data_IF_909431302200
#
_entry.id   IF_909431302200
#
_cell.length_a   1.000
_cell.length_b   1.000
_cell.length_c   1.000
_cell.angle_alpha   90.00
_cell.angle_beta   90.00
_cell.angle_gamma   90.00
#
_symmetry.space_group_name_H-M   'P 1'
#
loop_
_entity.id
_entity.type
_entity.pdbx_description
1 polymer ?
#
# COMPACT_ATOMS: atom_id res chain seq x y z
N UNK A 1 -31.71 24.05 -6.32
CA UNK A 1 -30.98 22.65 -5.24
C UNK A 1 -32.10 22.21 -4.44
N UNK A 2 -32.46 21.02 -5.28
CA UNK A 2 -33.15 20.63 -4.06
C UNK A 2 -32.39 20.06 -3.12
N UNK A 3 -32.58 20.45 -1.14
CA UNK A 3 -31.87 20.01 -0.33
C UNK A 3 -32.83 19.27 -0.22
N UNK A 4 -32.37 17.82 -0.45
CA UNK A 4 -32.15 15.97 0.01
C UNK A 4 -31.96 15.86 1.79
N UNK A 5 -30.93 16.71 1.99
CA UNK A 5 -31.31 16.07 3.79
C UNK A 5 -31.80 17.01 4.85
N UNK A 6 -33.05 17.48 4.55
CA UNK A 6 -34.08 18.05 4.86
C UNK A 6 -35.79 16.96 4.95
N UNK A 7 -35.54 16.32 4.57
CA UNK A 7 -36.30 15.14 4.27
C UNK A 7 -36.70 14.55 5.99
N UNK A 8 -37.94 14.80 6.43
CA UNK A 8 -38.32 14.08 7.86
C UNK A 8 -38.36 12.47 7.58
N UNK A 9 -37.26 12.27 8.61
CA UNK A 9 -37.25 10.47 8.35
C UNK A 9 -39.05 9.64 8.12
N UNK A 10 -38.79 8.99 7.26
CA UNK A 10 -40.17 7.99 7.39
C UNK A 10 -40.45 7.07 7.66
N UNK A 11 -39.15 7.14 9.21
CA UNK A 11 -39.80 5.90 10.01
C UNK A 11 -38.58 6.26 11.21
N UNK A 12 -39.09 6.11 12.17
CA UNK A 12 -38.66 6.60 13.31
C UNK A 12 -37.35 5.25 13.63
N UNK A 13 -36.42 5.72 13.61
CA UNK A 13 -35.39 4.88 13.63
C UNK A 13 -35.12 4.56 15.42
N UNK A 14 -35.18 3.22 15.83
CA UNK A 14 -34.82 2.98 17.28
C UNK A 14 -33.54 2.64 17.26
N UNK A 15 -32.93 3.77 18.33
CA UNK A 15 -31.32 3.30 18.48
C UNK A 15 -31.09 2.08 19.56
N UNK A 16 -31.00 1.00 19.56
CA UNK A 16 -30.89 -0.56 20.13
C UNK A 16 -28.98 -0.39 20.37
N UNK A 17 -28.75 0.09 21.66
CA UNK A 17 -27.56 -0.25 22.03
C UNK A 17 -27.56 -1.39 23.00
N UNK A 18 -26.41 -2.40 21.86
CA UNK A 18 -26.39 -3.91 22.37
C UNK A 18 -25.76 -3.85 23.49
N UNK A 19 -25.67 -4.50 24.25
CA UNK A 19 -25.25 -5.01 25.66
C UNK A 19 -23.84 -5.53 25.31
N UNK A 20 -22.48 -4.70 25.69
CA UNK A 20 -21.42 -4.63 25.06
C UNK A 20 -20.92 -6.05 26.01
N UNK A 21 -21.25 -7.00 25.45
CA UNK A 21 -21.07 -8.57 26.31
C UNK A 21 -19.19 -8.93 26.44
N UNK A 22 -18.40 -8.18 25.27
CA UNK A 22 -17.31 -8.06 25.51
C UNK A 22 -16.67 -7.34 26.45
N UNK A 23 -17.02 -5.91 26.76
CA UNK A 23 -16.88 -5.23 27.67
C UNK A 23 -16.95 -6.01 28.97
N UNK A 24 -18.19 -6.29 29.17
CA UNK A 24 -18.64 -7.10 30.61
C UNK A 24 -17.75 -8.26 30.83
N UNK A 25 -17.12 -8.83 30.14
CA UNK A 25 -15.97 -10.05 30.07
C UNK A 25 -14.78 -9.93 30.31
N UNK A 26 -13.91 -8.64 29.74
CA UNK A 26 -13.04 -8.08 29.64
C UNK A 26 -13.11 -7.23 30.71
N UNK A 27 -13.76 -6.74 31.34
CA UNK A 27 -13.64 -5.72 32.01
C UNK A 27 -13.65 -3.98 31.50
N UNK A 28 -13.53 -2.92 32.48
CA UNK A 28 -12.48 -1.67 32.48
C UNK A 28 -11.25 -1.74 32.01
N UNK A 29 -10.35 -2.23 32.30
CA UNK A 29 -9.24 -2.39 32.10
C UNK A 29 -8.59 -2.64 30.73
N UNK A 30 -7.90 -1.62 29.99
CA UNK A 30 -7.55 -1.55 29.14
C UNK A 30 -5.62 -2.69 29.63
N UNK A 31 -5.07 -2.83 28.39
CA UNK A 31 -3.49 -2.78 28.65
C UNK A 31 -3.09 -2.01 30.10
N UNK A 32 -2.31 -2.55 31.08
CA UNK A 32 -1.62 -2.20 31.84
C UNK A 32 -0.46 -1.07 31.20
N UNK A 33 -0.56 0.23 31.65
CA UNK A 33 0.77 0.60 31.07
C UNK A 33 1.89 0.49 31.29
N UNK A 34 2.47 -0.76 31.94
CA UNK A 34 3.57 -1.21 32.09
C UNK A 34 3.57 -2.37 30.67
N UNK A 35 2.75 -3.23 30.64
CA UNK A 35 2.37 -4.11 29.63
C UNK A 35 2.71 -3.27 28.07
N UNK A 36 2.23 -1.76 28.04
CA UNK A 36 1.97 -1.58 26.30
C UNK A 36 3.51 -0.71 26.60
N UNK A 37 4.04 -0.18 27.98
CA UNK A 37 5.35 0.33 27.56
C UNK A 37 6.74 -1.10 27.42
N UNK A 38 6.60 -1.94 28.25
CA UNK A 38 7.02 -3.79 27.24
C UNK A 38 7.25 -3.77 25.99
N UNK A 39 6.21 -4.03 25.70
CA UNK A 39 5.14 -3.79 24.10
C UNK A 39 6.43 -2.74 23.37
N UNK A 40 5.91 -1.56 23.54
CA UNK A 40 6.95 -0.78 22.91
C UNK A 40 8.19 -0.67 22.51
N UNK A 41 8.82 -0.80 24.20
CA UNK A 41 10.39 -1.43 24.02
C UNK A 41 10.75 -2.26 23.55
N UNK A 42 9.51 -3.62 23.25
CA UNK A 42 10.21 -4.52 22.22
C UNK A 42 10.24 -4.11 20.88
N UNK A 43 9.42 -3.36 20.52
CA UNK A 43 9.35 -2.88 18.96
C UNK A 43 10.55 -1.77 18.62
N UNK A 44 10.65 -1.18 19.37
CA UNK A 44 11.96 -0.30 19.12
C UNK A 44 13.03 -0.72 19.22
N UNK A 45 13.23 -2.10 20.15
CA UNK A 45 15.01 -2.64 20.16
C UNK A 45 14.89 -4.21 19.70
N UNK A 46 13.76 -3.91 18.44
CA UNK A 46 13.58 -5.09 17.44
C UNK A 46 15.24 -4.91 16.56
N UNK A 47 15.64 -6.02 16.80
CA UNK A 47 17.13 -6.06 16.40
C UNK A 47 16.79 -7.25 14.85
N UNK A 48 15.81 -7.78 14.59
CA UNK A 48 15.69 -8.90 13.21
C UNK A 48 15.99 -7.87 12.15
N UNK A 49 16.65 -8.79 11.75
CA UNK A 49 17.72 -8.70 10.27
C UNK A 49 15.93 -8.35 9.60
N UNK A 50 15.65 -7.34 8.55
CA UNK A 50 14.48 -6.96 7.22
C UNK A 50 15.07 -7.66 6.08
N UNK A 51 15.89 -7.85 6.15
CA UNK A 51 17.05 -7.91 4.82
C UNK A 51 16.22 -9.82 4.23
N UNK A 52 16.57 -10.43 4.69
CA UNK A 52 15.59 -11.64 4.71
C UNK A 52 14.07 -11.09 3.87
N UNK A 53 13.07 -11.28 4.89
CA UNK A 53 11.58 -10.86 4.98
C UNK A 53 11.86 -9.58 3.50
N UNK A 54 11.99 -8.75 3.56
CA UNK A 54 12.41 -7.43 2.27
C UNK A 54 12.49 -8.53 0.83
N UNK A 55 13.42 -9.70 1.05
CA UNK A 55 14.15 -10.15 -0.23
C UNK A 55 12.90 -11.17 -0.77
N UNK A 56 12.05 -11.95 0.11
CA UNK A 56 10.97 -12.53 -0.46
C UNK A 56 9.89 -11.78 -0.50
N UNK A 57 9.51 -10.92 -0.24
CA UNK A 57 8.62 -9.76 -0.93
C UNK A 57 9.41 -9.06 -2.12
N UNK A 58 10.25 -9.07 -2.28
CA UNK A 58 10.87 -8.15 -3.63
C UNK A 58 10.59 -9.37 -4.53
N UNK A 59 11.00 -10.56 -4.45
CA UNK A 59 11.10 -12.01 -5.19
C UNK A 59 9.49 -12.23 -5.78
N UNK A 60 8.87 -11.92 -4.36
CA UNK A 60 7.06 -11.96 -5.03
C UNK A 60 6.83 -10.86 -6.33
N UNK A 61 7.65 -9.65 -6.25
CA UNK A 61 7.19 -8.60 -7.30
C UNK A 61 7.97 -9.08 -8.16
N UNK A 62 8.77 -9.37 -8.18
CA UNK A 62 9.61 -10.38 -9.85
C UNK A 62 9.38 -11.02 -10.07
N UNK A 63 8.35 -12.10 -9.85
CA UNK A 63 7.73 -12.63 -9.83
C UNK A 63 6.55 -12.41 -11.28
N UNK A 64 5.60 -11.22 -10.68
CA UNK A 64 4.61 -10.19 -11.01
C UNK A 64 5.08 -9.35 -12.55
N UNK A 65 6.53 -9.09 -12.11
CA UNK A 65 7.27 -8.44 -13.28
C UNK A 65 7.66 -9.62 -14.21
N UNK A 66 7.70 -10.48 -14.33
CA UNK A 66 7.67 -11.68 -15.23
C UNK A 66 6.48 -12.60 -15.89
N UNK A 67 5.53 -12.68 -15.10
CA UNK A 67 4.35 -12.74 -15.74
C UNK A 67 3.62 -11.65 -16.28
N UNK A 68 3.89 -10.32 -16.17
CA UNK A 68 3.83 -9.27 -17.24
C UNK A 68 4.51 -9.07 -18.56
N UNK A 69 5.77 -9.89 -18.46
CA UNK A 69 7.06 -9.66 -19.88
C UNK A 69 6.12 -10.48 -20.76
N UNK A 70 6.03 -12.06 -20.26
CA UNK A 70 5.34 -12.74 -20.73
C UNK A 70 4.28 -12.78 -21.11
N UNK A 71 3.30 -12.13 -20.55
CA UNK A 71 2.03 -11.90 -21.08
C UNK A 71 2.32 -11.63 -22.46
N UNK A 72 0.16 -12.62 -22.86
CA UNK A 72 -0.41 -12.43 -24.13
C UNK A 72 -1.51 -11.29 -24.32
N UNK A 73 -2.60 -11.18 -24.89
CA UNK A 73 -3.49 -10.52 -25.28
C UNK A 73 -4.90 -11.35 -24.20
N UNK A 74 -4.32 -12.54 -23.93
CA UNK A 74 -5.89 -13.61 -23.41
C UNK A 74 -5.14 -13.53 -22.17
N UNK A 75 -4.60 -13.05 -21.25
CA UNK A 75 -3.93 -12.74 -20.03
C UNK A 75 -4.41 -11.98 -19.28
N UNK A 76 -4.93 -12.01 -17.83
CA UNK A 76 -5.54 -12.04 -16.93
C UNK A 76 -4.35 -10.92 -16.16
N UNK A 77 -4.65 -9.53 -17.15
CA UNK A 77 -3.75 -8.32 -16.23
C UNK A 77 -4.27 -7.93 -14.96
N UNK A 78 -5.33 -8.05 -14.54
CA UNK A 78 -5.89 -7.93 -12.83
C UNK A 78 -5.16 -8.99 -11.97
N UNK A 79 -5.00 -9.99 -12.60
CA UNK A 79 -4.06 -11.17 -11.42
C UNK A 79 -2.72 -10.53 -11.97
N UNK A 80 -2.09 -10.49 -13.11
CA UNK A 80 -0.72 -9.91 -13.59
C UNK A 80 -0.12 -8.87 -11.83
N UNK A 81 -1.46 -7.57 -11.81
CA UNK A 81 -1.16 -6.63 -11.01
C UNK A 81 -1.25 -7.46 -9.53
N UNK A 82 -2.07 -8.24 -8.97
CA UNK A 82 -2.56 -8.70 -8.00
C UNK A 82 -1.23 -9.06 -7.33
N UNK A 83 -0.47 -10.32 -8.57
CA UNK A 83 0.98 -10.69 -8.13
C UNK A 83 1.76 -9.57 -7.61
N UNK A 84 1.88 -8.37 -8.25
CA UNK A 84 3.07 -7.36 -7.56
C UNK A 84 1.98 -6.58 -6.27
N UNK A 85 1.22 -6.64 -6.49
CA UNK A 85 0.37 -5.51 -5.31
C UNK A 85 0.40 -6.21 -3.78
N UNK A 86 0.02 -7.44 -3.77
CA UNK A 86 -0.10 -8.10 -2.24
C UNK A 86 1.42 -8.09 -1.76
N UNK A 87 2.40 -8.47 -2.28
CA UNK A 87 4.17 -8.59 -1.82
C UNK A 87 4.64 -6.67 -1.82
N UNK A 88 4.06 -5.71 -2.71
CA UNK A 88 4.23 -4.46 -2.36
C UNK A 88 3.77 -3.91 -0.92
N UNK A 89 2.26 -4.28 -0.80
CA UNK A 89 1.68 -3.91 0.48
C UNK A 89 2.37 -4.56 1.84
N UNK A 90 2.95 -5.88 1.56
CA UNK A 90 4.18 -6.29 2.98
C UNK A 90 5.04 -5.75 3.36
N UNK A 91 5.59 -4.98 1.95
CA UNK A 91 6.74 -4.58 1.70
C UNK A 91 6.42 -3.09 2.72
N UNK A 92 5.40 -2.61 2.25
CA UNK A 92 4.58 -1.10 3.06
C UNK A 92 4.28 -1.11 4.70
N UNK A 93 3.90 -2.19 4.93
CA UNK A 93 3.31 -2.75 6.45
C UNK A 93 4.42 -3.03 6.91
N UNK A 94 5.46 -3.64 6.81
CA UNK A 94 6.46 -4.02 7.57
C UNK A 94 7.59 -3.18 7.70
N UNK A 95 8.09 -2.15 6.81
CA UNK A 95 9.24 -1.35 6.51
C UNK A 95 9.26 -0.27 7.80
N UNK A 96 8.04 0.12 8.35
CA UNK A 96 8.34 1.24 9.24
C UNK A 96 8.45 0.06 10.87
N UNK A 97 8.19 -0.79 10.88
CA UNK A 97 8.46 -1.72 11.71
C UNK A 97 9.56 -2.49 11.67
N UNK A 98 10.94 -2.29 10.83
CA UNK A 98 12.13 -2.58 10.88
C UNK A 98 12.63 -1.88 11.16
N UNK A 99 12.24 -0.39 11.11
CA UNK A 99 13.33 0.81 10.85
C UNK A 99 13.54 1.51 9.51
N UNK A 100 12.77 1.07 8.47
CA UNK A 100 13.05 1.06 7.30
C UNK A 100 11.41 2.22 6.60
N UNK A 101 11.23 3.59 7.55
CA UNK A 101 10.35 4.23 6.86
C UNK A 101 10.31 4.62 5.17
N UNK A 102 11.35 5.03 5.48
CA UNK A 102 11.48 5.02 3.56
C UNK A 102 11.21 3.91 2.47
N UNK A 103 11.01 2.61 2.66
CA UNK A 103 10.69 1.79 2.04
C UNK A 103 8.99 2.08 2.39
N UNK A 104 8.44 1.81 3.47
CA UNK A 104 7.10 2.13 3.81
C UNK A 104 6.55 3.16 2.51
N UNK A 105 7.38 4.34 2.34
CA UNK A 105 6.61 5.81 1.48
C UNK A 105 7.10 5.30 -0.06
N UNK A 106 7.94 4.66 -0.88
CA UNK A 106 8.24 4.26 -1.44
C UNK A 106 6.94 2.81 -2.17
N UNK A 107 7.26 1.92 -0.92
CA UNK A 107 6.34 1.07 -1.57
C UNK A 107 4.80 1.39 -1.39
N UNK A 108 4.27 2.45 -0.74
CA UNK A 108 2.96 3.13 -0.72
C UNK A 108 2.75 3.81 -1.90
N UNK A 109 3.52 4.39 -2.82
CA UNK A 109 3.54 5.16 -3.99
C UNK A 109 3.59 3.75 -5.17
N UNK A 110 4.17 2.64 -4.69
CA UNK A 110 4.00 1.68 -5.75
C UNK A 110 2.86 1.08 -5.71
N UNK A 111 2.26 0.57 -4.93
CA UNK A 111 1.10 0.44 -4.55
C UNK A 111 0.20 1.49 -5.41
N UNK A 112 0.01 2.33 -5.16
CA UNK A 112 -1.05 4.02 -5.51
C UNK A 112 -1.03 3.99 -7.02
N UNK A 113 0.59 3.72 -7.91
CA UNK A 113 0.57 3.39 -8.92
C UNK A 113 -0.67 1.85 -9.71
N UNK A 114 -0.25 0.92 -8.93
CA UNK A 114 -0.90 -0.29 -9.63
C UNK A 114 -2.01 -0.78 -9.21
N UNK A 115 -2.84 0.04 -8.19
CA UNK A 115 -4.04 0.52 -8.18
C UNK A 115 -5.03 1.17 -9.07
N UNK A 116 -4.08 1.91 -10.11
CA UNK A 116 -5.06 2.91 -11.50
C UNK A 116 -4.16 2.35 -12.32
N UNK A 117 -3.21 1.64 -12.91
CA UNK A 117 -2.89 1.14 -14.05
C UNK A 117 -3.90 0.46 -14.64
N UNK A 118 -4.53 0.48 -15.75
CA UNK A 118 -5.52 -0.61 -16.58
C UNK A 118 -5.11 -2.01 -16.36
N UNK A 119 -3.37 -2.17 -17.58
CA UNK A 119 -3.01 -3.20 -17.29
C UNK A 119 -1.20 -3.14 -17.40
N UNK A 120 -0.57 -4.13 -17.01
CA UNK A 120 0.84 -3.56 -16.82
C UNK A 120 1.59 -4.11 -18.20
N UNK A 121 1.61 -2.81 -18.83
CA UNK A 121 2.18 -2.58 -20.29
C UNK A 121 3.85 -2.81 -20.01
N UNK A 122 4.55 -1.89 -21.28
CA UNK A 122 6.09 -2.24 -20.97
C UNK A 122 6.56 -1.21 -20.29
N UNK A 123 5.86 0.35 -20.37
CA UNK A 123 6.28 1.87 -19.46
C UNK A 123 6.20 1.12 -17.78
N UNK A 124 4.45 0.38 -17.42
CA UNK A 124 4.44 0.50 -16.55
C UNK A 124 5.29 -0.40 -15.81
N UNK A 125 5.86 -1.91 -16.21
CA UNK A 125 6.65 -3.23 -15.50
C UNK A 125 8.30 -2.12 -15.66
N UNK A 126 8.84 -1.42 -16.05
CA UNK A 126 9.67 -0.61 -16.26
C UNK A 126 9.70 0.24 -14.78
N UNK A 127 8.26 1.06 -14.79
CA UNK A 127 8.64 1.81 -13.37
C UNK A 127 8.25 1.20 -12.16
N UNK A 128 7.57 -0.11 -12.28
CA UNK A 128 7.45 -1.30 -11.42
C UNK A 128 8.99 -1.70 -10.85
N UNK A 129 9.62 -1.82 -11.85
CA UNK A 129 11.09 -1.86 -11.90
C UNK A 129 12.30 -1.37 -11.40
N UNK A 130 11.95 0.36 -11.24
CA UNK A 130 12.19 1.24 -10.62
C UNK A 130 12.16 1.15 -9.20
N UNK A 131 10.59 1.06 -8.89
CA UNK A 131 10.54 0.81 -7.39
C UNK A 131 11.43 -0.53 -6.63
N UNK A 132 10.59 -1.24 -7.23
CA UNK A 132 11.82 -2.49 -6.96
C UNK A 132 12.97 -2.78 -6.63
N UNK A 133 13.93 -1.66 -7.68
CA UNK A 133 15.50 -1.67 -7.43
C UNK A 133 15.64 -0.82 -6.40
N UNK A 134 15.15 0.17 -6.13
CA UNK A 134 14.95 1.68 -5.25
C UNK A 134 14.92 0.62 -3.82
N UNK A 135 13.52 -0.41 -3.39
CA UNK A 135 13.21 -0.46 -2.04
C UNK A 135 14.61 -1.47 -1.85
N UNK A 136 15.05 -2.31 -3.25
CA UNK A 136 16.27 -3.17 -3.12
C UNK A 136 17.67 -2.81 -2.41
N UNK A 137 17.54 -1.46 -2.62
CA UNK A 137 19.35 -0.89 -3.09
C UNK A 137 18.61 -0.61 -1.16
N UNK A 138 17.61 0.72 -1.31
CA UNK A 138 17.15 1.18 0.46
C UNK A 138 17.92 -0.19 1.16
N UNK A 139 17.05 -1.29 1.26
CA UNK A 139 17.60 -2.51 2.23
C UNK A 139 18.96 -2.60 2.48
N UNK A 140 19.28 -3.56 0.99
CA UNK A 140 20.54 -3.85 1.20
C UNK A 140 21.78 -2.79 1.55
N UNK A 141 21.38 -1.30 1.47
CA UNK A 141 22.49 -0.22 1.58
C UNK A 141 21.84 -0.03 3.33
N UNK A 142 21.04 -0.72 3.75
CA UNK A 142 20.58 -0.53 5.25
C UNK A 142 20.20 0.84 5.69
N UNK A 143 19.89 1.83 4.53
CA UNK A 143 19.25 3.00 4.47
C UNK A 143 18.14 2.70 5.76
N UNK A 144 18.32 3.40 7.33
CA UNK A 144 17.67 3.52 7.72
C UNK A 144 16.58 4.48 8.21
N UNK A 145 15.04 4.94 8.72
CA UNK A 145 14.83 6.44 8.73
C UNK A 145 14.33 6.42 7.19
N UNK A 146 13.84 7.89 7.38
CA UNK A 146 13.39 8.63 5.93
C UNK A 146 14.49 8.33 5.07
N UNK A 147 15.72 8.26 4.98
CA UNK A 147 16.82 8.89 3.74
C UNK A 147 17.37 9.85 3.80
N UNK A 148 16.57 10.87 4.89
CA UNK A 148 17.17 12.37 4.53
C UNK A 148 16.39 13.35 3.25
N UNK A 149 17.42 13.76 3.11
CA UNK A 149 17.30 14.62 1.40
C UNK A 149 17.42 13.82 0.68
N UNK A 150 17.91 12.59 0.47
CA UNK A 150 18.29 11.86 -0.61
C UNK A 150 16.95 10.55 -0.57
N UNK A 151 16.65 10.63 0.15
CA UNK A 151 15.08 10.10 0.49
C UNK A 151 14.04 10.36 -0.21
N UNK A 152 13.80 11.88 -0.09
CA UNK A 152 12.67 12.77 -0.43
C UNK A 152 13.41 12.73 -2.15
N UNK A 153 14.42 12.90 -2.80
CA UNK A 153 14.92 13.21 -3.88
C UNK A 153 14.46 11.44 -4.61
N UNK A 154 14.61 10.54 -3.92
CA UNK A 154 14.45 9.84 -4.46
C UNK A 154 12.84 9.00 -4.56
N UNK A 155 12.07 9.89 -3.63
CA UNK A 155 10.83 9.39 -3.93
C UNK A 155 10.02 10.51 -4.61
N UNK A 156 10.61 11.66 -4.87
CA UNK A 156 10.42 12.69 -5.57
C UNK A 156 10.15 12.23 -7.62
N UNK A 157 11.36 11.61 -7.89
CA UNK A 157 11.89 11.21 -8.76
C UNK A 157 11.03 9.91 -9.29
N UNK A 158 10.53 8.77 -8.28
CA UNK A 158 9.54 7.58 -8.50
C UNK A 158 8.57 8.43 -9.04
N UNK A 159 7.64 9.12 -8.20
CA UNK A 159 6.62 9.64 -8.55
C UNK A 159 6.69 10.68 -9.93
N UNK A 160 7.24 11.38 -10.03
CA UNK A 160 7.53 12.18 -11.53
C UNK A 160 7.56 10.70 -12.57
N UNK A 161 7.63 9.88 -12.69
CA UNK A 161 8.43 8.69 -13.46
C UNK A 161 6.27 8.55 -13.73
N UNK A 162 5.45 8.01 -12.11
CA UNK A 162 4.39 7.50 -12.43
C UNK A 162 3.74 9.28 -13.09
N UNK A 163 3.93 10.16 -12.78
CA UNK A 163 2.83 11.00 -13.53
C UNK A 163 3.13 10.64 -14.75
N UNK A 164 4.27 10.74 -15.36
CA UNK A 164 4.74 11.03 -16.96
C UNK A 164 3.96 9.87 -17.77
N UNK A 165 3.75 8.48 -16.83
CA UNK A 165 3.25 8.27 -17.21
C UNK A 165 2.01 8.17 -17.41
N UNK A 166 1.28 8.89 -16.77
CA UNK A 166 -0.68 8.60 -16.88
C UNK A 166 -0.81 9.96 -17.12
N UNK A 167 0.10 11.15 -17.33
CA UNK A 167 0.33 12.14 -18.21
C UNK A 167 0.26 11.30 -20.27
N UNK A 168 0.38 10.33 -20.67
CA UNK A 168 0.61 9.79 -21.60
C UNK A 168 0.30 8.84 -22.16
N UNK A 169 -0.82 8.29 -20.96
CA UNK A 169 -2.10 6.89 -20.82
C UNK A 169 -2.94 7.67 -19.69
N UNK A 170 -3.54 8.92 -20.56
CA UNK A 170 -4.87 9.17 -20.19
C UNK A 170 -5.96 7.97 -19.68
N UNK A 171 -6.53 7.46 -18.35
CA UNK A 171 -7.53 7.03 -18.00
C UNK A 171 -8.82 7.31 -19.18
N UNK A 172 -9.62 6.32 -19.70
CA UNK A 172 -10.61 6.56 -20.51
C UNK A 172 -11.49 7.18 -19.11
N UNK A 173 -12.50 8.39 -19.28
CA UNK A 173 -13.60 8.22 -18.41
C UNK A 173 -14.67 7.50 -18.69
N UNK A 174 -14.86 6.79 -17.69
CA UNK A 174 -15.88 5.91 -17.57
C UNK A 174 -17.19 6.82 -18.46
N UNK A 175 -17.57 6.01 -19.27
CA UNK A 175 -18.86 6.61 -19.96
C UNK A 175 -19.88 6.36 -18.92
N UNK A 176 -20.24 7.71 -17.93
CA UNK A 176 -21.64 7.44 -17.81
C UNK A 176 -22.82 7.14 -18.41
N UNK A 177 -23.56 6.09 -18.63
CA UNK A 177 -24.66 5.46 -19.21
C UNK A 177 -25.53 6.14 -19.38
N UNK A 178 -25.63 7.72 -19.93
CA UNK A 178 -26.99 7.66 -20.25
C UNK A 178 -27.83 6.31 -20.73
N UNK A 179 -28.86 6.06 -19.53
CA UNK A 179 -29.90 5.08 -18.88
C UNK A 179 -31.22 6.10 -19.50
N UNK A 180 -31.70 5.89 -20.83
CA UNK A 180 -32.79 6.70 -21.78
C UNK A 180 -33.71 5.56 -21.23
#
# INVERSE_FOLDING_TARGET
MTDHYNQTPRRNAEFIKPPNLLKAKVGSGGLSEEILDKAQQFLENNTVDFLPLAEMYLDGVTKGIELAKDAGPADDAEYTIATMLYPAMQLKANGGMFHYPLVTDIADRLIQFLEVIEAPDIEAVEIVLAFHTTIRAVVHGRITGDGGKHGKELLAALNDACIRYFEKHPSTPLEMGEEG
#
